data_IF_907007915146
#
_entry.id   IF_907007915146
#
_cell.length_a   1.000
_cell.length_b   1.000
_cell.length_c   1.000
_cell.angle_alpha   90.00
_cell.angle_beta   90.00
_cell.angle_gamma   90.00
#
_symmetry.space_group_name_H-M   'P 1'
#
loop_
_entity.id
_entity.type
_entity.pdbx_description
1 polymer ?
#
# COMPACT_ATOMS: atom_id res chain seq x y z
N UNK A 1 -6.25 7.59 15.37
CA UNK A 1 -7.40 8.79 16.18
C UNK A 1 -6.45 9.28 17.39
N UNK A 2 -5.63 9.21 18.22
CA UNK A 2 -4.91 10.11 19.10
C UNK A 2 -3.96 11.11 17.94
N UNK A 3 -3.28 10.67 17.06
CA UNK A 3 -3.04 11.91 16.24
C UNK A 3 -3.66 12.64 15.54
N UNK A 4 -4.61 12.39 15.27
CA UNK A 4 -5.60 13.59 14.61
C UNK A 4 -6.09 14.43 15.60
N UNK A 5 -6.12 14.17 16.84
CA UNK A 5 -6.27 14.91 17.98
C UNK A 5 -5.80 15.93 18.44
N UNK A 6 -4.40 15.29 18.12
CA UNK A 6 -3.25 15.76 18.79
C UNK A 6 -2.68 15.30 20.31
N UNK A 7 -3.28 14.44 20.55
CA UNK A 7 -3.33 14.04 21.69
C UNK A 7 -3.95 12.98 22.55
N UNK A 8 -3.65 12.09 23.69
CA UNK A 8 -4.63 11.36 24.38
C UNK A 8 -5.29 11.88 25.49
N UNK A 9 -6.11 11.43 25.73
CA UNK A 9 -7.10 12.23 26.93
C UNK A 9 -6.86 11.56 27.99
N UNK A 10 -7.27 11.65 28.94
CA UNK A 10 -6.85 11.48 30.51
C UNK A 10 -7.94 9.91 30.93
N UNK A 11 -9.15 10.10 30.09
CA UNK A 11 -10.09 9.06 30.28
C UNK A 11 -11.05 8.82 29.07
N UNK A 12 -11.24 7.94 28.43
CA UNK A 12 -12.03 7.31 27.54
C UNK A 12 -12.90 6.37 28.18
N UNK A 13 -14.13 7.07 27.88
CA UNK A 13 -15.64 6.11 28.01
C UNK A 13 -15.46 4.93 26.65
N UNK A 14 -15.86 3.75 27.25
CA UNK A 14 -16.43 2.81 26.11
C UNK A 14 -17.69 2.36 26.65
N UNK A 15 -18.34 1.64 25.42
CA UNK A 15 -19.72 0.82 25.86
C UNK A 15 -18.66 -0.43 26.16
N UNK A 16 -19.37 -1.47 26.40
CA UNK A 16 -19.50 -3.04 26.91
C UNK A 16 -19.11 -4.03 25.55
N UNK A 17 -18.18 -3.30 24.36
CA UNK A 17 -17.89 -3.83 23.22
C UNK A 17 -17.05 -5.12 23.87
N UNK A 18 -17.62 -6.52 23.58
CA UNK A 18 -16.54 -7.76 23.79
C UNK A 18 -15.09 -7.52 23.45
N UNK A 19 -14.83 -6.92 22.32
CA UNK A 19 -13.81 -6.59 22.06
C UNK A 19 -12.58 -5.42 23.30
N UNK A 20 -13.33 -4.86 24.03
CA UNK A 20 -12.68 -4.09 25.11
C UNK A 20 -12.94 -4.66 26.61
N UNK A 21 -14.27 -5.65 26.53
CA UNK A 21 -14.47 -6.18 27.99
C UNK A 21 -14.60 -7.42 28.03
N UNK A 22 -13.89 -8.44 28.68
CA UNK A 22 -13.53 -9.54 28.69
C UNK A 22 -14.83 -10.07 29.88
N UNK A 23 -15.38 -9.55 30.68
CA UNK A 23 -16.16 -9.77 31.61
C UNK A 23 -16.92 -8.93 32.69
N UNK A 24 -18.00 -8.77 33.19
CA UNK A 24 -18.99 -7.50 33.55
C UNK A 24 -19.46 -6.77 32.93
N UNK A 25 -19.63 -5.36 33.08
CA UNK A 25 -20.35 -4.14 33.31
C UNK A 25 -19.88 -3.09 34.06
N UNK A 26 -19.85 -1.50 33.80
CA UNK A 26 -19.49 -0.37 34.17
C UNK A 26 -18.27 -1.11 35.18
N UNK A 27 -18.61 0.03 35.87
CA UNK A 27 -17.31 -0.56 37.07
C UNK A 27 -16.71 -1.85 37.63
N UNK A 28 -17.68 -2.68 37.14
CA UNK A 28 -17.52 -4.05 37.50
C UNK A 28 -16.85 -4.62 36.14
N UNK A 29 -16.53 -4.19 35.30
CA UNK A 29 -16.03 -4.65 33.81
C UNK A 29 -14.50 -4.71 33.89
N UNK A 30 -13.84 -5.82 33.49
CA UNK A 30 -13.03 -6.53 33.50
C UNK A 30 -12.54 -6.18 31.93
N UNK A 31 -11.43 -5.35 31.58
CA UNK A 31 -11.03 -5.05 30.30
C UNK A 31 -9.96 -6.51 29.80
N UNK A 32 -10.42 -6.80 28.82
CA UNK A 32 -9.59 -7.65 27.93
C UNK A 32 -8.04 -7.67 27.94
N UNK A 33 -6.81 -7.92 27.91
CA UNK A 33 -5.55 -8.03 28.20
C UNK A 33 -4.73 -7.65 27.26
N UNK A 34 -5.69 -7.59 25.87
CA UNK A 34 -4.72 -6.57 24.86
C UNK A 34 -5.17 -4.78 25.06
N UNK A 35 -6.78 -5.21 25.50
CA UNK A 35 -7.24 -3.65 25.66
C UNK A 35 -6.67 -3.27 26.69
N UNK A 36 -6.27 -3.59 28.32
CA UNK A 36 -5.33 -3.24 29.18
C UNK A 36 -4.06 -2.67 28.34
N UNK A 37 -3.57 -3.58 27.93
CA UNK A 37 -1.69 -3.05 27.35
C UNK A 37 -2.37 -1.98 26.67
N UNK A 38 -2.78 -1.63 25.59
CA UNK A 38 -3.71 -0.82 24.51
C UNK A 38 -3.60 0.74 26.06
N UNK A 39 -4.96 0.56 26.46
CA UNK A 39 -4.84 1.93 27.68
C UNK A 39 -3.51 2.15 28.48
N UNK A 40 -2.46 0.86 29.18
CA UNK A 40 -1.88 0.88 29.59
C UNK A 40 -0.37 1.59 28.58
N UNK A 41 -0.41 1.47 27.36
CA UNK A 41 0.33 1.96 26.40
C UNK A 41 0.51 3.94 26.03
N UNK A 42 -0.82 3.93 26.13
CA UNK A 42 -0.93 5.45 25.85
C UNK A 42 -1.70 6.14 27.17
N UNK A 43 -1.06 5.41 28.31
CA UNK A 43 -1.29 6.17 29.64
C UNK A 43 -3.44 6.92 30.01
N UNK A 44 -3.94 6.16 29.57
CA UNK A 44 -5.38 6.45 29.83
C UNK A 44 -6.38 5.77 30.81
N UNK A 45 -7.23 6.46 31.52
CA UNK A 45 -7.68 5.82 32.08
C UNK A 45 -8.81 5.24 31.44
N UNK A 46 -9.91 4.01 31.79
CA UNK A 46 -10.92 3.56 30.64
C UNK A 46 -12.45 3.00 31.91
N UNK A 47 -13.32 4.02 31.45
CA UNK A 47 -15.06 3.55 32.10
C UNK A 47 -15.35 2.44 30.91
N UNK A 48 -16.08 2.07 31.36
CA UNK A 48 -17.37 1.14 30.74
C UNK A 48 -18.15 1.56 31.46
N UNK A 49 -19.62 1.93 30.24
CA UNK A 49 -21.20 2.17 30.61
C UNK A 49 -21.67 0.99 31.00
N UNK A 50 -22.59 1.51 31.69
CA UNK A 50 -23.59 0.26 32.41
C UNK A 50 -24.45 -0.23 31.67
N UNK A 51 -25.16 -1.85 31.76
CA UNK A 51 -26.03 -1.99 30.53
C UNK A 51 -27.34 -1.09 30.78
N UNK A 52 -28.11 -1.22 29.81
CA UNK A 52 -29.25 -0.24 29.63
C UNK A 52 -28.69 1.31 30.03
N UNK A 53 -27.88 1.91 30.39
CA UNK A 53 -27.74 3.31 31.07
C UNK A 53 -27.87 4.37 29.55
N UNK A 54 -28.77 4.13 28.84
CA UNK A 54 -29.27 5.17 27.93
C UNK A 54 -28.57 6.82 27.38
N UNK A 55 -28.14 7.39 28.89
CA UNK A 55 -27.91 8.78 29.08
C UNK A 55 -26.27 8.66 28.54
N UNK A 56 -25.42 7.42 29.22
CA UNK A 56 -24.33 7.35 28.71
C UNK A 56 -23.92 7.01 27.64
N UNK A 57 -24.99 6.20 26.65
CA UNK A 57 -25.02 5.36 25.14
C UNK A 57 -25.05 6.98 24.32
N UNK A 58 -26.40 8.12 24.99
CA UNK A 58 -27.11 8.70 24.08
C UNK A 58 -26.22 9.60 22.97
N UNK A 59 -25.23 9.88 23.75
CA UNK A 59 -24.17 11.19 23.03
C UNK A 59 -23.20 10.51 21.70
N UNK A 60 -22.98 9.45 21.45
CA UNK A 60 -22.68 8.96 20.69
C UNK A 60 -23.35 7.96 19.92
N UNK A 61 -24.92 7.83 19.77
CA UNK A 61 -25.92 7.55 19.67
C UNK A 61 -26.31 8.97 18.46
N UNK A 62 -26.44 9.75 19.17
CA UNK A 62 -26.88 10.75 18.87
C UNK A 62 -26.18 11.79 17.77
N UNK A 63 -24.14 11.30 18.08
CA UNK A 63 -23.28 12.22 17.33
C UNK A 63 -23.39 11.22 15.85
N UNK A 64 -23.80 9.87 16.10
CA UNK A 64 -23.71 9.11 14.33
C UNK A 64 -25.22 9.02 13.95
N UNK A 65 -25.92 9.70 14.34
CA UNK A 65 -27.28 10.09 13.40
C UNK A 65 -27.27 11.85 13.12
N UNK A 66 -26.94 12.59 14.29
CA UNK A 66 -26.55 13.61 13.37
C UNK A 66 -24.83 13.73 11.96
N UNK A 67 -24.03 13.02 12.44
CA UNK A 67 -23.22 12.85 11.42
C UNK A 67 -23.90 12.62 9.96
N UNK A 68 -24.26 11.57 9.94
CA UNK A 68 -25.40 11.27 8.85
C UNK A 68 -26.31 12.26 7.88
N UNK A 69 -27.15 12.83 8.96
CA UNK A 69 -28.09 14.21 8.83
C UNK A 69 -27.14 15.38 7.99
N UNK A 70 -26.01 15.38 8.66
CA UNK A 70 -25.64 16.62 8.33
C UNK A 70 -23.97 16.77 7.28
N UNK A 71 -23.31 15.63 6.87
CA UNK A 71 -22.46 15.17 6.33
C UNK A 71 -22.62 14.28 5.46
N UNK A 72 -23.82 13.34 5.77
CA UNK A 72 -24.07 12.04 4.64
C UNK A 72 -25.55 12.67 3.46
N UNK A 73 -26.03 13.56 3.92
CA UNK A 73 -27.27 14.11 2.72
C UNK A 73 -27.16 15.59 2.19
N UNK A 74 -27.35 15.57 0.99
CA UNK A 74 -27.64 14.65 0.15
C UNK A 74 -26.33 13.33 0.07
N UNK A 75 -26.77 11.82 -0.27
CA UNK A 75 -25.87 10.75 -0.07
C UNK A 75 -24.44 11.30 -1.17
N UNK A 76 -23.20 11.31 -0.56
CA UNK A 76 -22.52 12.05 -1.04
C UNK A 76 -21.63 11.34 -1.94
N UNK A 77 -21.46 11.52 -4.13
CA UNK A 77 -20.72 10.93 -4.58
C UNK A 77 -19.32 11.25 -4.83
N UNK A 78 -18.48 9.66 -4.37
CA UNK A 78 -17.37 9.82 -5.23
C UNK A 78 -16.67 8.81 -5.54
N UNK A 79 -15.53 9.25 -5.87
CA UNK A 79 -14.64 8.06 -7.47
C UNK A 79 -14.02 6.90 -6.39
N UNK A 80 -13.48 7.26 -5.26
CA UNK A 80 -12.71 6.53 -4.28
C UNK A 80 -13.11 6.75 -2.58
N UNK A 81 -12.87 5.84 -1.63
CA UNK A 81 -12.91 5.89 -0.08
C UNK A 81 -12.36 6.76 0.33
N UNK A 82 -11.06 7.07 -0.46
CA UNK A 82 -10.14 7.79 0.34
C UNK A 82 -10.33 9.33 -0.54
N UNK A 83 -11.43 9.53 -1.66
CA UNK A 83 -11.89 11.07 -1.67
C UNK A 83 -12.95 11.24 -1.20
N UNK A 84 -13.93 10.61 -0.63
CA UNK A 84 -15.01 10.77 0.53
C UNK A 84 -14.83 10.89 2.00
N UNK A 85 -13.54 10.29 2.04
CA UNK A 85 -12.74 10.37 3.59
C UNK A 85 -12.34 11.90 3.61
N UNK A 86 -11.40 12.66 2.53
CA UNK A 86 -10.83 13.48 2.63
C UNK A 86 -11.98 14.33 2.37
N UNK A 87 -12.98 14.42 1.34
CA UNK A 87 -14.21 15.58 1.92
C UNK A 87 -14.63 15.59 3.15
N UNK A 88 -14.88 14.79 4.11
CA UNK A 88 -15.83 14.25 5.15
C UNK A 88 -14.89 14.81 6.22
N UNK A 89 -13.30 14.84 5.90
CA UNK A 89 -12.91 15.19 6.95
C UNK A 89 -13.00 16.99 6.73
N UNK A 90 -12.60 17.25 5.50
CA UNK A 90 -12.87 18.83 5.48
C UNK A 90 -14.22 19.50 5.92
N UNK A 91 -15.23 18.50 5.45
CA UNK A 91 -16.93 19.17 6.12
C UNK A 91 -16.36 19.03 7.53
N UNK A 92 -15.78 18.22 8.28
CA UNK A 92 -15.73 18.35 9.49
C UNK A 92 -15.23 19.76 9.94
N UNK A 93 -14.12 20.07 9.74
CA UNK A 93 -13.24 21.26 10.21
C UNK A 93 -13.45 22.53 9.59
N UNK A 94 -14.31 22.40 8.77
CA UNK A 94 -15.25 23.53 8.26
C UNK A 94 -16.59 23.92 9.47
N UNK A 95 -16.84 22.63 9.67
CA UNK A 95 -17.95 22.39 11.02
C UNK A 95 -17.80 22.88 12.23
N UNK A 96 -16.76 22.56 12.32
CA UNK A 96 -15.47 22.61 13.91
C UNK A 96 -15.21 23.76 13.60
N UNK A 97 -15.05 24.75 12.73
CA UNK A 97 -15.02 26.36 12.44
C UNK A 97 -16.08 27.34 13.06
N UNK A 98 -17.01 26.78 12.13
CA UNK A 98 -18.43 27.91 11.90
C UNK A 98 -19.04 27.18 13.29
N UNK A 99 -19.72 26.31 13.93
CA UNK A 99 -20.50 25.79 15.19
C UNK A 99 -19.62 26.16 16.61
N UNK A 100 -20.76 26.81 17.01
CA UNK A 100 -20.15 26.93 18.59
C UNK A 100 -20.67 25.38 19.21
N UNK A 101 -20.42 25.44 20.32
CA UNK A 101 -20.52 24.49 21.56
C UNK A 101 -21.91 24.71 22.40
N UNK A 102 -22.76 23.61 22.46
CA UNK A 102 -24.20 23.70 22.77
C UNK A 102 -23.87 24.03 24.23
N UNK A 103 -25.04 25.59 24.59
CA UNK A 103 -24.49 26.36 25.99
C UNK A 103 -23.06 27.02 26.21
N UNK A 104 -22.60 27.21 24.99
CA UNK A 104 -21.28 28.49 25.51
C UNK A 104 -21.52 29.10 24.36
N UNK A 105 -20.88 30.38 24.43
CA UNK A 105 -20.46 31.28 22.93
C UNK A 105 -19.40 31.30 22.13
N UNK A 106 -18.11 30.15 22.54
CA UNK A 106 -17.20 29.94 21.66
C UNK A 106 -17.34 29.00 21.00
N UNK A 107 -16.97 28.65 19.93
CA UNK A 107 -16.68 28.14 18.50
C UNK A 107 -16.08 26.41 19.32
N UNK A 108 -16.86 25.29 18.34
CA UNK A 108 -16.01 24.40 18.45
C UNK A 108 -14.60 24.73 18.41
N UNK A 109 -13.71 25.03 17.92
CA UNK A 109 -12.90 25.08 17.63
C UNK A 109 -11.80 25.84 18.42
N UNK A 110 -12.73 26.95 19.25
CA UNK A 110 -11.71 27.46 20.09
C UNK A 110 -11.79 26.31 21.39
N UNK A 111 -13.20 25.76 21.49
CA UNK A 111 -12.92 24.35 22.56
C UNK A 111 -12.25 23.89 22.54
N UNK A 112 -11.75 23.35 21.19
CA UNK A 112 -10.76 22.30 20.88
C UNK A 112 -9.50 22.69 20.98
N UNK A 113 -8.73 23.91 21.03
CA UNK A 113 -7.74 24.61 21.63
C UNK A 113 -7.58 24.53 22.98
N UNK A 114 -8.72 25.07 23.31
CA UNK A 114 -8.44 24.68 25.40
C UNK A 114 -8.20 23.58 25.88
N UNK A 115 -8.78 22.72 25.14
CA UNK A 115 -8.77 21.09 25.45
C UNK A 115 -7.48 20.30 25.28
N UNK A 116 -6.77 20.85 24.30
CA UNK A 116 -5.61 20.09 23.68
C UNK A 116 -4.59 20.66 24.76
N UNK A 117 -4.73 21.37 26.03
CA UNK A 117 -3.88 21.70 27.20
C UNK A 117 -3.77 20.40 27.88
N UNK A 118 -4.97 19.78 28.09
CA UNK A 118 -5.41 18.81 28.94
C UNK A 118 -5.14 17.62 28.47
N UNK A 119 -4.89 17.34 27.31
CA UNK A 119 -4.21 16.30 26.60
C UNK A 119 -2.67 15.59 26.62
N UNK A 120 -2.52 14.68 27.03
CA UNK A 120 -0.90 13.68 26.92
C UNK A 120 -0.56 13.73 25.39
N UNK A 121 0.73 14.01 25.57
CA UNK A 121 1.45 13.55 24.42
C UNK A 121 1.26 12.37 23.93
N UNK A 122 1.55 12.21 22.57
CA UNK A 122 1.15 10.53 22.14
C UNK A 122 2.55 10.30 21.77
N UNK A 123 2.77 8.69 22.65
CA UNK A 123 3.70 8.49 22.44
C UNK A 123 5.04 8.33 20.99
N UNK A 124 6.45 8.33 21.30
CA UNK A 124 6.97 8.43 19.72
C UNK A 124 6.32 6.42 19.38
N UNK A 125 6.42 5.63 19.93
CA UNK A 125 6.21 4.32 19.48
C UNK A 125 5.06 3.98 19.46
N UNK A 126 3.54 3.68 18.49
CA UNK A 126 2.74 3.21 18.10
C UNK A 126 2.45 1.94 18.98
N UNK A 127 1.14 2.19 19.94
CA UNK A 127 0.74 0.43 20.33
C UNK A 127 0.53 -0.87 18.88
N UNK A 128 1.49 -1.59 18.99
CA UNK A 128 1.40 -2.74 18.07
C UNK A 128 0.52 -3.36 18.29
N UNK A 129 -1.00 -3.04 16.89
CA UNK A 129 -2.31 -3.64 16.62
C UNK A 129 -2.17 -4.82 16.17
N UNK A 130 -0.78 -5.30 16.01
CA UNK A 130 -0.83 -6.62 14.79
C UNK A 130 -1.33 -8.24 15.77
N UNK A 131 -1.92 -8.87 15.20
CA UNK A 131 -2.07 -10.12 15.33
C UNK A 131 -0.48 -10.79 14.78
N UNK A 132 0.07 -11.82 16.03
CA UNK A 132 1.29 -12.44 15.64
C UNK A 132 1.05 -13.77 15.48
N UNK A 133 1.99 -14.21 14.40
CA UNK A 133 1.90 -16.00 14.23
C UNK A 133 3.47 -16.36 13.99
N UNK A 134 3.90 -17.51 13.87
CA UNK A 134 5.40 -17.86 13.77
C UNK A 134 5.06 -19.52 12.76
N UNK A 135 4.36 -18.96 11.77
CA UNK A 135 3.69 -20.39 10.69
C UNK A 135 5.30 -20.47 9.89
N UNK A 136 5.68 -21.98 9.51
CA UNK A 136 6.50 -22.76 8.88
C UNK A 136 6.42 -22.22 7.20
N UNK A 137 6.98 -22.18 6.69
CA UNK A 137 6.79 -21.98 4.90
C UNK A 137 6.64 -22.79 4.16
N UNK A 138 5.38 -23.06 3.56
CA UNK A 138 5.07 -24.06 3.13
C UNK A 138 5.54 -24.47 1.52
N UNK A 139 5.63 -25.65 1.38
CA UNK A 139 6.25 -26.31 -0.32
C UNK A 139 6.09 -25.18 -1.39
N UNK A 140 4.87 -24.58 -1.31
CA UNK A 140 4.51 -23.14 -2.41
C UNK A 140 5.16 -22.11 -1.84
N UNK A 141 6.04 -22.06 -1.15
CA UNK A 141 6.64 -20.35 -0.88
C UNK A 141 5.68 -19.78 -0.40
N UNK A 142 4.86 -20.21 0.47
CA UNK A 142 3.49 -19.62 1.07
C UNK A 142 3.62 -19.98 2.58
N UNK A 143 3.46 -18.75 3.41
CA UNK A 143 2.59 -19.29 4.62
C UNK A 143 1.21 -18.71 4.79
N UNK A 144 0.58 -19.96 6.19
CA UNK A 144 -0.68 -19.40 6.55
C UNK A 144 -0.73 -18.67 7.50
N UNK A 145 -1.74 -17.49 7.12
CA UNK A 145 -1.97 -16.58 8.13
C UNK A 145 -3.44 -16.44 8.61
N UNK A 146 -4.38 -16.86 9.42
CA UNK A 146 -5.58 -16.80 9.57
C UNK A 146 -5.87 -18.01 8.50
N UNK A 147 -6.97 -17.55 7.81
CA UNK A 147 -7.84 -18.67 6.31
C UNK A 147 -7.26 -18.51 5.62
N UNK A 148 -6.09 -17.80 4.84
CA UNK A 148 -5.69 -17.25 3.99
C UNK A 148 -3.95 -17.66 3.99
N UNK A 149 -3.13 -17.54 2.88
CA UNK A 149 -2.15 -17.71 2.22
C UNK A 149 -1.49 -16.58 1.51
N UNK A 150 0.14 -16.29 2.29
CA UNK A 150 0.43 -15.32 1.42
C UNK A 150 1.64 -15.83 1.02
N UNK A 151 2.09 -14.98 -0.07
CA UNK A 151 3.64 -15.68 -0.22
C UNK A 151 5.03 -14.98 -0.12
N UNK A 152 5.95 -15.59 -0.41
CA UNK A 152 7.32 -15.10 0.27
C UNK A 152 8.28 -15.77 -0.83
N UNK A 153 9.25 -15.15 -0.85
CA UNK A 153 10.95 -15.32 -1.73
C UNK A 153 11.05 -16.72 -1.34
N UNK A 154 11.35 -17.85 -2.47
CA UNK A 154 11.36 -18.60 -2.62
C UNK A 154 12.48 -19.87 -1.58
N UNK A 155 13.33 -18.77 -1.51
CA UNK A 155 15.00 -19.07 -0.45
C UNK A 155 14.52 -19.19 0.90
N UNK A 156 12.66 -18.33 1.38
CA UNK A 156 12.72 -19.05 2.71
C UNK A 156 11.55 -20.07 2.57
N UNK A 157 12.05 -21.28 2.05
CA UNK A 157 10.60 -22.18 2.07
C UNK A 157 11.01 -22.83 3.68
N UNK A 158 10.40 -24.01 3.77
CA UNK A 158 10.57 -24.46 5.06
C UNK A 158 11.30 -23.80 6.63
N UNK A 159 11.55 -22.61 6.38
CA UNK A 159 11.70 -21.63 7.07
C UNK A 159 11.03 -21.16 8.40
N UNK A 160 10.62 -21.17 9.41
CA UNK A 160 10.40 -20.04 10.31
C UNK A 160 9.87 -19.01 10.14
N UNK A 161 8.93 -18.17 10.00
CA UNK A 161 8.83 -16.68 9.79
C UNK A 161 7.65 -16.34 10.94
N UNK A 162 7.70 -14.97 11.05
CA UNK A 162 7.26 -14.18 12.08
C UNK A 162 6.14 -13.13 10.88
N UNK A 163 4.21 -13.48 11.27
CA UNK A 163 3.86 -12.83 10.58
C UNK A 163 3.02 -11.99 11.55
N UNK A 164 3.20 -10.98 11.00
CA UNK A 164 2.23 -9.61 12.02
C UNK A 164 0.98 -9.17 10.68
N UNK A 165 -0.53 -9.24 11.10
CA UNK A 165 -1.32 -8.96 10.38
C UNK A 165 -2.25 -8.38 10.98
N UNK A 166 -2.01 -6.78 10.56
CA UNK A 166 -2.58 -5.88 10.52
C UNK A 166 -4.10 -5.48 9.95
N UNK A 167 -5.17 -4.26 9.90
CA UNK A 167 -5.77 -3.95 9.59
C UNK A 167 -6.29 -4.18 8.13
N UNK A 168 -5.56 -4.07 7.59
CA UNK A 168 -5.42 -3.65 6.08
C UNK A 168 -4.30 -4.53 5.12
N UNK A 169 -3.30 -4.92 6.15
CA UNK A 169 -1.92 -6.07 5.37
C UNK A 169 -1.37 -6.51 6.42
N UNK A 170 -0.47 -7.48 5.97
CA UNK A 170 -0.07 -8.75 6.26
C UNK A 170 1.48 -8.58 5.82
N UNK A 171 2.64 -8.10 7.14
CA UNK A 171 3.95 -8.01 7.52
C UNK A 171 4.49 -9.26 7.42
N UNK A 172 5.69 -9.80 6.88
CA UNK A 172 6.37 -10.90 6.76
C UNK A 172 7.74 -10.76 7.44
N UNK A 173 8.47 -11.66 8.05
CA UNK A 173 9.34 -11.10 8.47
C UNK A 173 10.06 -12.42 8.99
N UNK A 174 11.86 -12.41 8.95
CA UNK A 174 12.31 -13.34 9.12
C UNK A 174 13.70 -12.55 9.57
N UNK A 175 13.91 -13.84 11.03
CA UNK A 175 15.17 -12.92 11.88
C UNK A 175 14.98 -11.65 12.06
N UNK A 176 14.03 -11.04 12.31
CA UNK A 176 13.68 -9.63 13.00
C UNK A 176 13.43 -8.81 11.21
N UNK A 177 13.91 -9.19 10.27
CA UNK A 177 14.15 -8.15 8.91
C UNK A 177 12.78 -8.26 7.96
N UNK A 178 12.22 -7.74 7.56
CA UNK A 178 10.72 -7.92 6.97
C UNK A 178 11.34 -8.17 5.63
N UNK A 179 10.26 -9.19 5.37
CA UNK A 179 10.66 -9.91 4.04
C UNK A 179 9.67 -10.03 3.13
N UNK A 180 8.77 -9.62 3.51
CA UNK A 180 7.31 -9.36 2.22
C UNK A 180 6.17 -8.61 3.15
N UNK A 181 5.14 -7.91 2.18
CA UNK A 181 4.16 -6.94 2.63
C UNK A 181 3.01 -7.28 1.10
N UNK A 182 2.00 -7.77 1.93
CA UNK A 182 0.66 -8.09 1.22
C UNK A 182 -0.35 -7.34 1.81
N UNK A 183 -1.31 -7.03 1.05
CA UNK A 183 -2.69 -6.27 1.21
C UNK A 183 -3.18 -7.54 2.15
N UNK A 184 -3.97 -7.28 3.38
CA UNK A 184 -4.56 -8.47 4.25
C UNK A 184 -5.92 -9.26 3.14
N UNK A 185 -5.89 -10.14 3.09
CA UNK A 185 -7.10 -11.04 2.28
C UNK A 185 -8.24 -10.94 3.36
N UNK A 186 -9.34 -10.67 2.97
CA UNK A 186 -10.77 -11.02 3.48
C UNK A 186 -11.65 -12.15 3.17
N UNK A 187 -12.26 -13.14 4.21
CA UNK A 187 -12.68 -14.17 3.50
C UNK A 187 -11.86 -15.83 3.82
N UNK A 188 -12.17 -16.39 3.08
CA UNK A 188 -11.14 -17.64 3.52
C UNK A 188 -10.73 -18.16 2.16
N UNK A 189 -9.59 -19.32 2.39
CA UNK A 189 -9.07 -20.22 1.21
C UNK A 189 -8.92 -19.16 0.34
N UNK A 190 -8.22 -18.18 -0.19
CA UNK A 190 -7.57 -17.10 -0.54
C UNK A 190 -6.08 -17.96 -1.02
N UNK A 191 -5.46 -16.95 -2.09
CA UNK A 191 -3.87 -16.80 -1.77
C UNK A 191 -3.80 -15.44 -2.32
N UNK A 192 -2.55 -14.86 -1.94
CA UNK A 192 -1.60 -13.10 -2.13
C UNK A 192 -0.81 -13.80 -2.90
N UNK A 193 -0.36 -13.90 -4.10
CA UNK A 193 1.13 -13.94 -4.76
C UNK A 193 1.78 -12.55 -5.13
N UNK A 194 2.63 -12.94 -4.80
CA UNK A 194 3.34 -11.58 -5.52
C UNK A 194 4.78 -12.29 -6.87
N UNK A 195 4.68 -11.90 -8.11
CA UNK A 195 5.82 -12.46 -8.70
C UNK A 195 6.71 -12.29 -8.86
N UNK A 196 7.76 -11.42 -7.98
CA UNK A 196 8.46 -11.43 -7.51
C UNK A 196 9.19 -12.27 -7.07
N UNK A 197 8.22 -12.77 -6.08
CA UNK A 197 8.94 -14.19 -5.01
C UNK A 197 9.27 -15.50 -5.90
N UNK A 198 8.86 -15.76 -7.05
CA UNK A 198 8.86 -16.85 -7.67
C UNK A 198 9.98 -16.59 -8.88
N UNK A 199 10.21 -15.65 -9.52
CA UNK A 199 11.11 -15.06 -10.08
C UNK A 199 12.41 -15.71 -10.61
N UNK A 200 13.21 -15.67 -9.63
CA UNK A 200 14.50 -16.64 -9.37
C UNK A 200 13.97 -18.19 -9.45
N UNK A 201 12.70 -18.40 -9.11
CA UNK A 201 12.60 -19.90 -9.56
C UNK A 201 12.08 -20.64 -11.08
N UNK A 202 11.04 -19.40 -11.61
CA UNK A 202 11.32 -19.60 -13.00
C UNK A 202 12.21 -19.56 -13.91
N UNK A 203 12.90 -18.76 -13.78
CA UNK A 203 14.63 -18.60 -14.30
C UNK A 203 15.36 -19.96 -14.61
N UNK A 204 15.16 -20.67 -13.17
CA UNK A 204 15.97 -21.72 -12.69
C UNK A 204 14.88 -23.03 -13.75
N UNK A 205 13.70 -23.03 -13.54
CA UNK A 205 12.84 -23.52 -14.54
C UNK A 205 11.98 -23.49 -15.38
N UNK A 206 11.84 -22.82 -16.67
CA UNK A 206 10.96 -22.15 -17.13
C UNK A 206 9.93 -22.73 -17.69
N UNK A 207 10.34 -23.99 -18.54
CA UNK A 207 8.95 -24.84 -18.66
C UNK A 207 7.79 -24.63 -17.76
N UNK A 208 8.12 -24.27 -16.29
CA UNK A 208 6.53 -24.13 -15.75
C UNK A 208 5.85 -22.77 -15.90
N UNK A 209 6.36 -21.74 -16.68
CA UNK A 209 6.17 -20.48 -16.49
C UNK A 209 4.48 -20.27 -16.29
N UNK A 210 3.99 -20.87 -17.71
CA UNK A 210 2.60 -21.05 -17.98
C UNK A 210 1.64 -21.92 -16.74
N UNK A 211 2.11 -23.14 -16.48
CA UNK A 211 1.59 -23.63 -15.27
C UNK A 211 1.80 -23.39 -14.13
N UNK A 212 2.91 -22.34 -13.57
CA UNK A 212 2.85 -21.26 -12.37
C UNK A 212 1.53 -21.03 -11.83
N UNK A 213 0.88 -21.39 -11.20
CA UNK A 213 0.34 -20.92 -10.28
C UNK A 213 0.40 -19.14 -9.90
N UNK A 214 1.60 -18.83 -9.34
CA UNK A 214 1.68 -17.39 -9.38
C UNK A 214 1.13 -16.48 -10.28
N UNK A 215 1.78 -17.08 -11.74
CA UNK A 215 1.78 -16.44 -12.79
C UNK A 215 0.88 -16.41 -13.59
N UNK A 216 -0.44 -17.42 -13.86
CA UNK A 216 -1.69 -17.26 -13.78
C UNK A 216 -2.88 -16.35 -13.11
N UNK A 217 -2.45 -15.90 -11.48
CA UNK A 217 -2.92 -15.48 -10.69
C UNK A 217 -2.56 -13.90 -10.67
N UNK A 218 -1.15 -13.68 -11.01
CA UNK A 218 -1.10 -12.01 -10.84
C UNK A 218 -0.64 -11.84 -12.37
N UNK A 219 -0.44 -12.22 -13.21
CA UNK A 219 -0.20 -11.34 -14.66
C UNK A 219 -1.62 -11.47 -15.72
N UNK A 220 -1.59 -10.03 -16.13
CA UNK A 220 -2.59 -9.70 -17.13
C UNK A 220 -2.55 -10.98 -18.09
N UNK A 221 -3.97 -10.98 -18.63
CA UNK A 221 -4.24 -12.55 -19.64
C UNK A 221 -3.28 -11.80 -20.50
N UNK A 222 -3.44 -10.81 -21.30
CA UNK A 222 -3.00 -10.27 -22.56
C UNK A 222 -1.13 -10.27 -22.59
N UNK A 223 -0.38 -10.15 -21.47
CA UNK A 223 1.07 -10.72 -21.26
C UNK A 223 1.30 -11.96 -21.33
N UNK A 224 0.81 -12.81 -21.22
CA UNK A 224 0.40 -14.41 -20.95
C UNK A 224 0.50 -14.93 -22.50
N UNK A 225 -0.58 -14.55 -23.35
CA UNK A 225 -0.43 -14.57 -24.21
C UNK A 225 -0.02 -14.10 -25.36
N UNK A 226 0.87 -13.06 -25.11
CA UNK A 226 1.95 -12.22 -25.82
C UNK A 226 3.33 -13.65 -25.47
N UNK A 227 3.40 -13.32 -24.22
CA UNK A 227 3.82 -14.19 -24.00
C UNK A 227 4.31 -15.76 -24.91
N UNK A 228 2.90 -16.02 -24.97
CA UNK A 228 3.12 -17.12 -25.33
C UNK A 228 3.68 -17.53 -26.94
N UNK A 229 3.34 -16.11 -27.67
CA UNK A 229 3.85 -16.01 -28.92
C UNK A 229 5.30 -15.55 -29.02
N UNK A 230 6.13 -15.62 -28.18
CA UNK A 230 7.74 -15.05 -27.95
C UNK A 230 8.34 -15.74 -28.92
N UNK A 231 9.30 -15.83 -29.72
CA UNK A 231 9.90 -16.52 -30.15
C UNK A 231 10.99 -17.79 -29.49
N UNK A 232 11.52 -17.36 -28.93
CA UNK A 232 12.50 -17.46 -27.43
C UNK A 232 11.47 -18.49 -26.46
N UNK A 233 10.01 -18.55 -26.50
CA UNK A 233 8.92 -19.32 -25.80
C UNK A 233 9.25 -19.01 -24.51
N UNK A 234 9.16 -20.59 -23.39
CA UNK A 234 8.94 -19.91 -21.63
C UNK A 234 10.45 -19.37 -21.43
N UNK A 235 11.25 -19.53 -21.78
CA UNK A 235 12.61 -18.79 -21.29
C UNK A 235 12.90 -17.50 -21.68
N UNK A 236 12.12 -17.16 -22.92
CA UNK A 236 11.98 -15.74 -22.93
C UNK A 236 10.70 -15.22 -21.96
N UNK A 237 9.55 -15.89 -22.39
CA UNK A 237 8.56 -15.55 -21.09
C UNK A 237 9.02 -14.87 -19.86
N UNK A 238 9.85 -15.77 -19.29
CA UNK A 238 10.62 -15.53 -17.92
C UNK A 238 11.25 -14.23 -17.81
N UNK A 239 12.17 -13.99 -19.17
CA UNK A 239 12.60 -12.56 -18.88
C UNK A 239 11.91 -11.79 -19.11
N UNK A 240 10.61 -11.84 -19.99
CA UNK A 240 9.98 -10.80 -19.89
C UNK A 240 8.87 -10.54 -18.25
N UNK A 241 8.92 -11.65 -17.74
CA UNK A 241 8.18 -11.57 -16.53
C UNK A 241 9.49 -11.02 -15.32
N UNK A 242 11.08 -10.87 -15.78
CA UNK A 242 11.47 -10.04 -14.92
C UNK A 242 11.66 -8.71 -15.02
N UNK A 243 11.33 -8.21 -16.25
CA UNK A 243 10.80 -6.85 -16.96
C UNK A 243 9.85 -6.04 -16.07
N UNK A 244 8.82 -7.03 -16.09
CA UNK A 244 7.40 -7.11 -15.46
C UNK A 244 7.54 -6.49 -13.86
N UNK A 245 8.82 -7.63 -13.29
CA UNK A 245 9.11 -7.37 -11.83
C UNK A 245 10.20 -5.94 -11.53
N UNK A 246 11.42 -5.55 -12.42
CA UNK A 246 12.01 -4.68 -12.51
C UNK A 246 11.31 -3.01 -12.79
N UNK A 247 10.49 -3.11 -13.80
CA UNK A 247 10.09 -1.89 -14.51
C UNK A 247 8.28 -1.81 -14.11
N UNK A 248 7.45 -3.14 -13.71
CA UNK A 248 6.32 -3.16 -13.78
C UNK A 248 4.71 -2.90 -14.78
N UNK A 249 4.17 -4.02 -14.52
CA UNK A 249 3.93 -4.81 -15.56
C UNK A 249 3.08 -3.83 -16.97
N UNK A 250 2.60 -2.40 -15.82
CA UNK A 250 1.49 -1.10 -17.35
C UNK A 250 2.79 -0.87 -18.02
N UNK A 251 3.97 -0.48 -17.82
CA UNK A 251 5.05 0.15 -18.19
C UNK A 251 5.41 -0.90 -19.45
N UNK A 252 5.71 -1.90 -18.87
CA UNK A 252 5.81 -2.89 -20.31
C UNK A 252 4.76 -3.21 -21.43
N UNK A 253 3.48 -2.93 -20.92
CA UNK A 253 1.94 -3.04 -21.65
C UNK A 253 2.20 -1.64 -22.27
N UNK A 254 2.38 -0.76 -21.97
CA UNK A 254 2.92 0.98 -22.72
C UNK A 254 3.64 0.32 -23.54
N UNK A 255 4.63 0.43 -23.82
CA UNK A 255 5.72 -0.17 -24.69
C UNK A 255 5.87 -0.82 -25.43
N UNK A 256 4.73 -2.10 -25.08
CA UNK A 256 4.07 -3.15 -26.10
C UNK A 256 3.17 -2.55 -27.24
N UNK A 257 2.36 -1.44 -27.08
CA UNK A 257 1.29 -1.12 -26.98
C UNK A 257 1.84 0.17 -28.10
N UNK A 258 2.99 0.68 -27.74
CA UNK A 258 3.87 1.77 -28.91
C UNK A 258 4.82 1.56 -30.17
N UNK A 259 4.62 0.30 -30.00
CA UNK A 259 5.59 -0.94 -31.11
C UNK A 259 4.79 -0.38 -32.13
N UNK A 260 5.08 -0.46 -33.39
CA UNK A 260 4.44 -0.87 -34.96
C UNK A 260 4.13 -1.77 -35.15
N UNK A 261 2.19 -2.04 -35.89
CA UNK A 261 1.84 -3.08 -36.11
C UNK A 261 2.37 -3.76 -37.50
N UNK A 262 2.12 -5.28 -36.60
CA UNK A 262 3.28 -6.44 -37.56
C UNK A 262 5.15 -6.65 -36.94
N UNK A 263 5.54 -6.07 -36.04
CA UNK A 263 6.41 -6.79 -35.30
C UNK A 263 6.01 -7.36 -33.99
N UNK A 264 6.26 -8.41 -33.79
CA UNK A 264 6.38 -9.40 -32.94
C UNK A 264 7.69 -9.04 -31.24
N UNK A 265 7.24 -8.03 -30.11
CA UNK A 265 7.97 -7.66 -29.97
C UNK A 265 9.16 -8.80 -28.97
N UNK A 266 10.12 -8.40 -29.34
CA UNK A 266 11.06 -9.71 -28.16
C UNK A 266 11.23 -8.67 -26.97
N UNK A 267 11.80 -9.54 -26.19
CA UNK A 267 12.28 -9.03 -24.63
C UNK A 267 13.41 -8.17 -24.82
N UNK A 268 13.98 -8.50 -25.90
CA UNK A 268 15.46 -7.07 -26.65
C UNK A 268 14.92 -6.12 -27.10
N UNK A 269 13.80 -5.92 -27.88
CA UNK A 269 13.14 -4.71 -28.52
C UNK A 269 12.68 -3.74 -27.07
N UNK A 270 11.76 -4.72 -26.41
CA UNK A 270 11.04 -3.96 -25.08
C UNK A 270 12.33 -3.24 -24.01
N UNK A 271 13.69 -4.13 -23.69
CA UNK A 271 14.40 -3.65 -23.07
C UNK A 271 15.33 -2.59 -23.61
N UNK A 272 15.27 -2.33 -25.17
CA UNK A 272 15.82 -0.74 -25.89
C UNK A 272 15.02 0.13 -25.60
N UNK A 273 13.46 0.01 -25.45
CA UNK A 273 12.90 1.13 -25.86
C UNK A 273 12.42 1.72 -23.85
N UNK A 274 12.57 0.77 -23.12
CA UNK A 274 12.68 0.94 -21.40
C UNK A 274 14.13 1.61 -21.25
N UNK A 275 15.05 1.87 -22.23
CA UNK A 275 16.17 2.57 -21.83
C UNK A 275 16.25 3.66 -22.81
N UNK A 276 15.62 3.65 -23.88
CA UNK A 276 15.52 5.92 -24.79
C UNK A 276 15.25 6.62 -23.44
N UNK A 277 16.43 7.96 -23.18
CA UNK A 277 15.96 8.42 -22.39
C UNK A 277 14.64 8.83 -23.13
N UNK A 278 13.63 9.76 -22.35
CA UNK A 278 12.73 10.52 -22.76
C UNK A 278 12.97 11.46 -23.88
N UNK A 279 12.53 11.63 -24.92
CA UNK A 279 13.06 12.30 -25.84
C UNK A 279 13.67 13.58 -25.60
N UNK A 280 15.70 13.56 -25.68
CA UNK A 280 16.22 14.27 -25.79
C UNK A 280 15.77 15.64 -26.93
N UNK A 281 15.73 16.22 -26.74
CA UNK A 281 15.02 17.63 -28.09
C UNK A 281 16.07 17.41 -28.82
N UNK A 282 16.16 16.65 -30.03
CA UNK A 282 16.89 16.60 -31.29
C UNK A 282 17.02 17.96 -31.34
N UNK A 283 18.39 18.37 -30.71
CA UNK A 283 18.97 20.05 -31.45
C UNK A 283 18.80 19.45 -32.83
N UNK A 284 18.31 20.19 -33.03
CA UNK A 284 18.16 20.87 -34.84
C UNK A 284 19.81 20.97 -34.94
N UNK A 285 20.76 20.33 -35.32
CA UNK A 285 22.03 21.19 -35.82
C UNK A 285 21.48 21.27 -37.65
N UNK A 286 21.56 23.21 -37.17
CA UNK A 286 21.08 23.84 -38.73
C UNK A 286 22.23 23.18 -39.10
N UNK A 287 21.61 23.32 -40.42
CA UNK A 287 22.53 22.27 -41.70
C UNK A 287 23.05 23.58 -42.17
N UNK A 288 23.62 24.42 -41.09
CA UNK A 288 24.60 25.83 -41.99
C UNK A 288 26.20 25.32 -41.40
N UNK A 289 26.74 24.63 -41.17
CA UNK A 289 28.01 24.13 -41.13
C UNK A 289 28.47 24.41 -42.38
N UNK A 290 28.73 25.21 -43.20
CA UNK A 290 29.89 25.40 -44.47
C UNK A 290 31.24 24.41 -43.73
N UNK A 291 31.30 23.36 -44.47
CA UNK A 291 32.17 23.00 -44.46
C UNK A 291 33.16 23.52 -45.97
N UNK A 292 33.91 24.85 -45.11
CA UNK A 292 35.04 25.03 -46.13
C UNK A 292 35.65 24.14 -46.91
N UNK A 293 36.25 24.28 -48.26
CA UNK A 293 37.21 23.15 -49.15
C UNK A 293 38.29 22.89 -48.57
N UNK A 294 38.71 22.33 -48.43
CA UNK A 294 40.12 21.57 -48.24
C UNK A 294 41.23 22.33 -49.02
N UNK A 295 41.51 23.65 -48.73
CA UNK A 295 43.15 23.94 -49.13
C UNK A 295 43.35 23.24 -49.71
N UNK A 296 44.04 22.17 -50.61
CA UNK A 296 45.00 21.53 -51.50
C UNK A 296 46.39 21.80 -51.29
N UNK A 297 46.71 23.40 -51.72
CA UNK A 297 47.79 23.85 -51.43
C UNK A 297 48.62 24.31 -50.38
N UNK A 298 47.97 24.12 -49.16
CA UNK A 298 48.57 24.58 -47.84
C UNK A 298 48.56 22.38 -47.29
N UNK A 299 48.28 21.65 -48.04
CA UNK A 299 48.59 20.08 -47.94
C UNK A 299 50.01 20.15 -48.74
N UNK A 300 49.95 20.58 -50.02
CA UNK A 300 51.35 20.32 -50.62
C UNK A 300 52.05 20.92 -50.20
N UNK A 301 52.62 22.05 -49.66
CA UNK A 301 53.24 22.68 -49.02
C UNK A 301 53.92 21.81 -47.79
N UNK A 302 52.99 21.18 -47.05
CA UNK A 302 53.47 20.22 -46.00
C UNK A 302 53.95 19.10 -46.11
N UNK A 303 53.98 18.27 -47.31
CA UNK A 303 53.89 17.19 -47.98
C UNK A 303 55.12 17.26 -48.71
N UNK A 304 56.00 18.20 -48.86
CA UNK A 304 57.40 18.52 -49.32
C UNK A 304 57.49 17.92 -51.16
N UNK A 305 56.05 18.47 -51.93
CA UNK A 305 55.95 17.98 -53.35
C UNK A 305 56.23 19.73 -53.96
N UNK A 306 56.76 20.11 -54.31
CA UNK A 306 57.33 21.26 -55.41
C UNK A 306 56.95 20.88 -56.22
#
# INVERSE_FOLDING_TARGET
MFDYFGGVPNRLIFDNAKVAVREGFGKHAIATDGYAAFAAHYAFQTDFCNIASGNEKGLVENLVGYSRRNFMVPVPKAKSLEGLNAKLIEDCLNYRKTHKVHSRTISVNEAYHEELLYLHSVPVYRYDTSRTATPEVGDYSTVRFEKNNYSVLVRYLRRTVTVKGYADKVLIMYNGKLVATHDRLFGSSKTSYRLEHYIDLLERKPRSVFQAKPVRDTVAEELIDWGKKLPGGNAEMVKLLRLCVDHGEEKILAVKHSLPSGIIPTVDIIRTHLHKPAETNLIHMSNDIEVADPDLVRFDKKCGVS
#
